data_IF_551475181884
#
_entry.id   IF_551475181884
#
_cell.length_a   1.000
_cell.length_b   1.000
_cell.length_c   1.000
_cell.angle_alpha   90.00
_cell.angle_beta   90.00
_cell.angle_gamma   90.00
#
_symmetry.space_group_name_H-M   'P 1'
#
loop_
_entity.id
_entity.type
_entity.pdbx_description
1 polymer ?
#
# COMPACT_ATOMS: atom_id res chain seq x y z
N UNK A 1 19.49 3.35 18.54
CA UNK A 1 18.25 3.81 18.18
C UNK A 1 17.31 2.67 17.64
N UNK A 2 16.02 2.36 18.04
CA UNK A 2 15.39 1.23 17.63
C UNK A 2 15.05 1.53 16.15
N UNK A 3 14.85 0.40 15.56
CA UNK A 3 14.83 0.35 14.27
C UNK A 3 13.61 -0.73 14.33
N UNK A 4 12.40 1.18 13.87
CA UNK A 4 10.66 0.32 13.89
C UNK A 4 10.74 -0.43 13.07
N UNK A 5 10.53 -1.20 13.36
CA UNK A 5 10.30 -2.54 12.09
C UNK A 5 8.81 -2.42 11.66
N UNK A 6 9.12 -2.61 10.07
CA UNK A 6 7.93 -1.98 9.26
C UNK A 6 7.33 -3.52 8.59
N UNK A 7 5.95 -3.23 8.82
CA UNK A 7 5.42 -4.31 8.49
C UNK A 7 4.29 -4.21 7.59
N UNK A 8 4.76 -4.53 6.27
CA UNK A 8 3.83 -4.88 5.43
C UNK A 8 3.22 -6.02 4.74
N UNK A 9 2.04 -6.09 5.17
CA UNK A 9 1.45 -7.54 4.04
C UNK A 9 0.63 -7.14 3.30
N UNK A 10 0.24 -7.92 2.18
CA UNK A 10 -0.26 -7.81 1.09
C UNK A 10 -1.51 -9.72 0.81
N UNK A 11 -2.52 -9.11 1.24
CA UNK A 11 -3.30 -9.79 1.00
C UNK A 11 -4.61 -10.05 -0.11
N UNK A 12 -4.65 -11.35 -0.67
CA UNK A 12 -5.39 -11.56 -2.22
C UNK A 12 -7.16 -11.88 -1.68
N UNK A 13 -8.01 -11.09 -1.83
CA UNK A 13 -9.67 -11.53 -1.89
C UNK A 13 -9.39 -12.19 -3.38
N UNK A 14 -9.73 -13.04 -3.77
CA UNK A 14 -9.96 -13.26 -5.55
C UNK A 14 -11.47 -13.51 -5.22
N UNK A 15 -12.05 -13.76 -4.31
CA UNK A 15 -14.08 -13.38 -4.02
C UNK A 15 -14.59 -12.31 -4.61
N UNK A 16 -14.00 -11.19 -4.16
CA UNK A 16 -14.25 -9.95 -4.18
C UNK A 16 -13.72 -9.36 -4.97
N UNK A 17 -12.51 -10.03 -5.61
CA UNK A 17 -11.21 -9.08 -6.44
C UNK A 17 -10.64 -7.95 -6.49
N UNK A 18 -10.06 -8.14 -5.13
CA UNK A 18 -9.75 -6.71 -4.34
C UNK A 18 -8.63 -7.55 -3.48
N UNK A 19 -7.76 -6.61 -3.47
CA UNK A 19 -6.21 -6.47 -2.88
C UNK A 19 -6.32 -5.89 -1.81
N UNK A 20 -5.70 -6.09 -0.32
CA UNK A 20 -5.95 -5.59 0.63
C UNK A 20 -4.18 -5.33 0.85
N UNK A 21 -3.89 -3.53 1.01
CA UNK A 21 -2.38 -3.94 1.93
C UNK A 21 -2.65 -3.08 3.15
N UNK A 22 -1.97 -4.06 4.21
CA UNK A 22 -2.03 -3.36 5.29
C UNK A 22 -0.32 -2.89 5.51
N UNK A 23 -0.04 -2.03 6.23
CA UNK A 23 1.03 -0.97 6.14
C UNK A 23 1.24 -0.10 7.40
N UNK A 24 2.15 0.29 8.06
CA UNK A 24 2.66 0.91 9.24
C UNK A 24 2.80 2.12 8.79
N UNK A 25 3.30 2.40 7.60
CA UNK A 25 4.22 3.47 6.61
C UNK A 25 3.13 4.32 6.46
N UNK A 26 2.87 5.59 6.57
CA UNK A 26 2.29 6.63 5.89
C UNK A 26 2.53 6.84 4.22
N UNK A 27 3.98 6.73 4.21
CA UNK A 27 4.52 6.79 3.14
C UNK A 27 3.84 6.65 1.95
N UNK A 28 3.70 4.83 2.54
CA UNK A 28 3.60 3.33 1.68
C UNK A 28 1.66 4.04 1.31
N UNK A 29 0.90 4.28 2.21
CA UNK A 29 -0.38 4.66 1.90
C UNK A 29 -0.38 6.28 1.07
N UNK A 30 0.30 7.20 0.84
CA UNK A 30 0.45 8.27 0.12
C UNK A 30 0.95 7.91 -1.16
N UNK A 31 1.29 7.21 -1.55
CA UNK A 31 2.63 6.31 -2.88
C UNK A 31 0.66 5.88 -3.37
N UNK A 32 0.88 4.89 -2.63
CA UNK A 32 -1.07 3.86 -3.39
C UNK A 32 -2.51 5.11 -3.84
N UNK A 33 -2.36 6.08 -2.75
CA UNK A 33 -3.44 7.14 -3.01
C UNK A 33 -2.73 7.82 -4.26
N UNK A 34 -1.46 8.36 -4.49
CA UNK A 34 -1.46 9.06 -5.73
C UNK A 34 -1.81 8.08 -7.33
N UNK A 35 -1.26 7.03 -7.15
CA UNK A 35 -1.24 5.79 -8.22
C UNK A 35 -2.32 5.45 -8.20
N UNK A 36 -3.36 5.34 -7.43
CA UNK A 36 -4.70 4.63 -7.96
C UNK A 36 -5.82 6.27 -7.88
N UNK A 37 -5.15 7.30 -8.55
CA UNK A 37 -6.17 8.23 -8.24
C UNK A 37 -7.44 8.54 -7.14
N UNK A 38 -6.93 8.42 -6.07
CA UNK A 38 -7.41 8.54 -5.16
C UNK A 38 -8.53 7.60 -4.65
N UNK A 39 -8.58 6.58 -5.84
CA UNK A 39 -9.80 5.14 -6.08
C UNK A 39 -9.60 4.15 -4.85
N UNK A 40 -8.43 4.30 -4.09
CA UNK A 40 -8.55 3.39 -2.75
C UNK A 40 -9.30 3.87 -1.75
N UNK A 41 -9.59 2.45 -0.69
CA UNK A 41 -10.29 2.33 0.43
C UNK A 41 -9.74 2.43 1.59
N UNK A 42 -9.10 3.64 2.31
CA UNK A 42 -8.24 3.62 2.99
C UNK A 42 -8.96 3.55 4.82
N UNK A 43 -8.28 2.68 5.38
CA UNK A 43 -8.94 2.64 6.93
C UNK A 43 -7.10 2.97 7.74
N UNK A 44 -7.55 4.11 9.02
CA UNK A 44 -6.61 4.29 9.65
C UNK A 44 -7.33 3.61 11.48
N UNK A 45 -6.16 3.14 11.73
CA UNK A 45 -6.09 2.33 13.29
C UNK A 45 -5.12 2.51 14.11
N UNK A 46 -4.95 3.73 14.09
CA UNK A 46 -3.97 3.99 14.96
C UNK A 46 -2.34 3.98 14.64
N UNK A 47 -2.09 4.41 13.42
CA UNK A 47 -0.78 3.84 13.20
C UNK A 47 -0.45 2.61 12.21
N UNK A 48 -1.37 2.08 12.31
CA UNK A 48 -1.83 0.88 11.29
C UNK A 48 -2.89 1.40 10.19
N UNK A 49 -2.57 0.82 8.76
CA UNK A 49 -3.29 1.47 7.91
C UNK A 49 -3.78 0.40 7.21
N UNK A 50 -4.60 -0.21 6.62
CA UNK A 50 -5.39 -0.59 5.38
C UNK A 50 -5.91 -0.03 4.22
N UNK A 51 -5.45 -0.18 3.01
CA UNK A 51 -5.88 0.09 1.86
C UNK A 51 -6.13 -1.04 0.77
N UNK A 52 -7.66 -1.06 0.20
CA UNK A 52 -8.26 -1.80 -0.45
C UNK A 52 -8.50 -1.46 -1.50
N UNK A 53 -7.93 -2.22 -2.77
CA UNK A 53 -7.92 -2.18 -4.02
C UNK A 53 -8.11 -2.71 -4.60
N UNK A 54 -9.22 -2.29 -6.17
CA UNK A 54 -9.59 -3.61 -7.04
C UNK A 54 -8.57 -4.15 -7.43
N UNK A 55 -8.38 -5.63 -7.81
CA UNK A 55 -7.75 -6.14 -8.93
C UNK A 55 -7.33 -5.73 -10.04
N UNK A 56 -8.07 -4.74 -10.43
CA UNK A 56 -7.93 -4.23 -12.03
C UNK A 56 -7.40 -2.94 -11.66
N UNK A 57 -7.28 -2.50 -10.62
CA UNK A 57 -5.99 -1.38 -10.81
C UNK A 57 -5.06 -2.03 -10.17
N UNK A 58 -4.85 -3.35 -9.49
CA UNK A 58 -3.61 -3.63 -9.38
C UNK A 58 -2.68 -4.07 -10.11
N UNK A 59 -3.38 -4.23 -11.67
CA UNK A 59 -3.20 -4.80 -12.99
C UNK A 59 -2.39 -4.06 -13.56
N UNK A 60 -3.23 -2.66 -13.27
CA UNK A 60 -2.59 -1.42 -14.39
C UNK A 60 -0.93 -1.03 -13.59
N UNK A 61 -0.19 -1.31 -14.90
CA UNK A 61 1.20 -0.90 -15.40
C UNK A 61 1.90 0.46 -14.14
N UNK A 62 0.97 1.10 -14.59
CA UNK A 62 1.08 2.43 -13.79
C UNK A 62 1.35 2.68 -12.15
N UNK A 63 0.38 1.33 -11.47
CA UNK A 63 0.41 0.88 -9.97
C UNK A 63 1.34 -0.20 -9.42
N UNK A 64 2.50 -0.23 -10.40
CA UNK A 64 3.67 -1.55 -9.99
C UNK A 64 4.22 -0.76 -9.31
N UNK A 65 3.98 -0.62 -7.72
CA UNK A 65 4.89 -0.27 -6.47
C UNK A 65 6.19 -1.10 -6.60
N UNK A 66 7.45 -0.41 -7.06
CA UNK A 66 8.79 -0.71 -7.01
C UNK A 66 8.77 -0.57 -5.49
N UNK A 67 8.84 -1.22 -4.70
CA UNK A 67 9.37 -1.25 -3.49
C UNK A 67 10.67 -1.22 -3.49
N UNK A 68 11.51 -0.04 -3.86
CA UNK A 68 12.99 -0.36 -4.20
C UNK A 68 12.90 0.13 -2.38
N UNK A 69 13.89 -0.72 -1.93
CA UNK A 69 14.49 -1.07 -0.72
C UNK A 69 15.64 0.06 -0.68
N UNK A 70 15.94 0.86 -1.57
CA UNK A 70 16.88 1.59 -1.72
C UNK A 70 16.62 3.09 -1.21
N UNK A 71 17.42 3.75 -0.01
CA UNK A 71 17.44 4.88 0.62
C UNK A 71 17.76 6.33 -0.74
N UNK A 72 16.00 6.69 -0.53
CA UNK A 72 16.99 8.37 -0.88
C UNK A 72 17.24 9.19 0.27
N UNK A 73 18.78 8.55 0.36
CA UNK A 73 19.78 9.47 0.88
C UNK A 73 20.70 10.06 -0.26
N UNK A 74 20.20 11.74 0.16
CA UNK A 74 20.83 12.71 -0.97
C UNK A 74 22.32 12.40 -1.53
#
# INVERSE_FOLDING_TARGET
MSITEHETTIAYDYAEKMVRIFTTRSGVVNQILKRSDNQAIVQDNGGSWSINLSMELCRNPSLLVKITGDSEVE
#
